data_IF_925736307137
#
_entry.id   IF_925736307137
#
_cell.length_a   1.000
_cell.length_b   1.000
_cell.length_c   1.000
_cell.angle_alpha   90.00
_cell.angle_beta   90.00
_cell.angle_gamma   90.00
#
_symmetry.space_group_name_H-M   'P 1'
#
loop_
_entity.id
_entity.type
_entity.pdbx_description
1 polymer ?
#
# COMPACT_ATOMS: atom_id res chain seq x y z
N UNK A 1 -10.72 -2.79 8.88
CA UNK A 1 -10.11 -2.35 8.53
C UNK A 1 -9.49 -1.00 9.25
N UNK A 2 -8.11 -0.72 9.69
CA UNK A 2 -7.57 0.23 10.50
C UNK A 2 -6.64 1.36 9.66
N UNK A 3 -6.36 0.96 8.32
CA UNK A 3 -5.26 1.91 7.87
C UNK A 3 -5.98 2.08 6.27
N UNK A 4 -6.03 2.89 5.65
CA UNK A 4 -6.18 3.12 4.37
C UNK A 4 -4.76 3.92 3.34
N UNK A 5 -4.48 3.38 2.42
CA UNK A 5 -3.39 4.18 1.47
C UNK A 5 -3.76 4.36 0.33
N UNK A 6 -4.18 5.59 0.02
CA UNK A 6 -3.75 6.39 -1.52
C UNK A 6 -3.02 6.37 -2.27
N UNK A 7 -2.52 5.63 -2.92
CA UNK A 7 -1.56 5.79 -4.47
C UNK A 7 -1.73 6.46 -5.66
N UNK A 8 -1.31 7.30 -6.04
CA UNK A 8 -0.54 7.63 -7.78
C UNK A 8 0.33 7.00 -8.15
N UNK A 9 0.46 6.53 -9.29
CA UNK A 9 1.21 6.05 -9.90
C UNK A 9 1.83 6.31 -11.45
N UNK A 10 2.59 6.33 -12.15
CA UNK A 10 2.62 6.12 -13.98
C UNK A 10 2.20 5.12 -14.25
N UNK A 11 2.45 4.05 -14.17
CA UNK A 11 2.24 2.60 -14.39
C UNK A 11 0.42 2.46 -14.31
N UNK A 12 0.28 1.25 -15.06
CA UNK A 12 -1.34 1.11 -14.73
C UNK A 12 -1.34 0.30 -13.98
N UNK A 13 -2.87 0.47 -13.09
CA UNK A 13 -2.86 -0.51 -12.15
C UNK A 13 -2.88 -1.96 -11.96
N UNK A 14 -3.52 -2.34 -13.37
CA UNK A 14 -3.04 -4.29 -13.77
C UNK A 14 -2.04 -4.28 -13.60
N UNK A 15 -0.76 -3.25 -13.73
CA UNK A 15 0.88 -3.56 -13.42
C UNK A 15 1.20 -3.15 -12.02
N UNK A 16 0.28 -2.27 -11.23
CA UNK A 16 0.67 -1.57 -10.12
C UNK A 16 0.40 -2.91 -8.93
N UNK A 17 -0.45 -3.47 -9.27
CA UNK A 17 -1.76 -4.27 -8.03
C UNK A 17 -0.46 -5.93 -7.98
N UNK A 18 -0.35 -6.61 -9.00
CA UNK A 18 0.70 -7.91 -8.77
C UNK A 18 1.72 -7.55 -7.65
N UNK A 19 2.62 -6.17 -8.52
CA UNK A 19 4.09 -5.59 -7.58
C UNK A 19 3.26 -5.61 -5.98
N UNK A 20 2.43 -4.98 -5.74
CA UNK A 20 1.89 -4.62 -4.34
C UNK A 20 1.62 -5.66 -3.45
N UNK A 21 0.51 -6.66 -4.32
CA UNK A 21 -0.02 -7.70 -3.47
C UNK A 21 1.33 -8.89 -3.39
N UNK A 22 2.03 -9.06 -4.49
CA UNK A 22 2.97 -9.80 -4.12
C UNK A 22 4.04 -9.97 -3.15
N UNK A 23 4.79 -8.81 -3.76
CA UNK A 23 6.35 -7.92 -3.01
C UNK A 23 5.92 -7.44 -1.38
N UNK A 24 4.73 -6.68 -1.71
CA UNK A 24 4.93 -5.72 -0.36
C UNK A 24 4.02 -6.10 0.66
N UNK A 25 2.81 -6.51 0.15
CA UNK A 25 1.74 -7.35 1.25
C UNK A 25 2.01 -8.61 1.94
N UNK A 26 2.35 -9.29 0.62
CA UNK A 26 2.31 -10.80 0.93
C UNK A 26 3.95 -11.55 1.41
N UNK A 27 4.84 -10.37 1.41
CA UNK A 27 6.29 -10.65 1.56
C UNK A 27 6.68 -9.62 2.77
N UNK A 28 6.89 -8.13 2.68
CA UNK A 28 7.20 -7.51 3.14
C UNK A 28 6.30 -6.86 5.00
N UNK A 29 5.01 -7.12 4.50
CA UNK A 29 3.83 -6.35 5.77
C UNK A 29 3.30 -7.96 5.82
N UNK A 30 3.91 -9.02 5.31
CA UNK A 30 3.00 -10.40 5.67
C UNK A 30 2.77 -10.74 7.79
N UNK A 31 3.85 -10.12 8.24
CA UNK A 31 3.70 -10.40 9.87
C UNK A 31 2.54 -9.16 10.67
N UNK A 32 2.21 -8.35 9.94
CA UNK A 32 1.49 -7.09 10.65
C UNK A 32 0.48 -6.34 9.72
N UNK A 33 0.23 -6.67 8.32
CA UNK A 33 -1.15 -6.88 7.63
C UNK A 33 -1.48 -8.27 7.58
N UNK A 34 -2.69 -8.05 8.39
CA UNK A 34 -4.01 -9.24 8.26
C UNK A 34 -4.88 -9.25 7.41
N UNK A 35 -5.54 -8.36 6.62
CA UNK A 35 -6.27 -8.34 6.01
C UNK A 35 -6.36 -6.79 4.90
N UNK A 36 -6.95 -7.21 3.56
CA UNK A 36 -6.63 -6.07 2.93
C UNK A 36 -7.50 -6.20 1.73
N UNK A 37 -8.08 -5.15 1.39
CA UNK A 37 -9.03 -4.96 0.08
C UNK A 37 -8.47 -3.66 -1.12
N UNK A 38 -7.78 -3.76 -1.88
CA UNK A 38 -7.28 -3.28 -3.03
C UNK A 38 -8.17 -2.90 -4.19
N UNK A 39 -8.58 -1.29 -3.79
CA UNK A 39 -9.60 -0.80 -5.07
C UNK A 39 -9.01 -0.22 -6.02
N UNK A 40 -9.10 -0.17 -7.20
CA UNK A 40 -9.03 0.28 -8.30
C UNK A 40 -9.75 1.75 -8.87
N UNK A 41 -9.21 3.07 -8.07
CA UNK A 41 -10.01 4.08 -8.85
C UNK A 41 -10.41 4.48 -10.00
N UNK A 42 -9.00 4.20 -10.49
CA UNK A 42 -8.45 4.47 -11.96
C UNK A 42 -7.28 4.27 -12.46
N UNK A 43 -6.64 4.01 -13.92
CA UNK A 43 -5.86 3.67 -14.36
C UNK A 43 -5.01 3.76 -12.77
N UNK A 44 -4.16 4.61 -13.14
CA UNK A 44 -2.88 5.83 -12.27
C UNK A 44 -3.46 5.90 -10.70
N UNK A 45 -4.44 5.46 -10.31
CA UNK A 45 -4.60 5.79 -8.80
C UNK A 45 -5.19 4.55 -8.00
N UNK A 46 -5.18 4.23 -6.40
CA UNK A 46 -6.03 3.29 -5.88
C UNK A 46 -6.17 3.45 -4.41
N UNK A 47 -7.01 2.80 -3.92
CA UNK A 47 -7.30 2.58 -2.55
C UNK A 47 -6.96 1.27 -2.24
N UNK A 48 -5.78 1.31 -0.99
CA UNK A 48 -6.01 0.30 -0.23
C UNK A 48 -5.98 0.02 1.13
N UNK A 49 -7.57 -0.26 1.65
CA UNK A 49 -7.27 -0.62 3.22
C UNK A 49 -6.87 -1.90 3.30
N UNK A 50 -6.51 -1.56 4.78
CA UNK A 50 -5.89 -2.98 5.45
C UNK A 50 -6.30 -3.15 6.97
N UNK A 51 -5.88 -3.71 7.48
CA UNK A 51 -6.19 -4.13 8.91
C UNK A 51 -4.62 -4.16 9.25
N UNK A 52 -3.85 -3.12 9.74
CA UNK A 52 -2.39 -3.56 10.31
C UNK A 52 -2.52 -3.39 11.56
N UNK A 53 -1.53 -4.26 12.21
CA UNK A 53 -1.55 -4.42 13.51
C UNK A 53 -0.36 -3.41 14.45
N UNK A 54 0.60 -2.62 12.92
CA UNK A 54 1.93 -2.32 13.81
C UNK A 54 2.53 -1.14 12.24
N UNK A 55 1.75 -0.14 12.78
CA UNK A 55 1.78 0.60 11.69
C UNK A 55 3.03 1.70 12.22
N UNK A 56 4.12 1.22 12.65
CA UNK A 56 5.40 1.84 12.62
C UNK A 56 6.29 1.31 11.98
N UNK A 57 5.91 -0.03 11.94
CA UNK A 57 6.32 -1.05 11.03
C UNK A 57 6.46 -0.98 9.31
N UNK A 58 4.95 -0.56 9.41
CA UNK A 58 4.21 -0.75 8.09
C UNK A 58 5.17 0.78 7.54
N UNK A 59 5.15 1.85 8.15
CA UNK A 59 6.07 3.29 7.84
C UNK A 59 7.49 2.33 7.41
N UNK A 60 7.97 1.97 8.21
CA UNK A 60 9.65 1.55 8.08
C UNK A 60 9.79 0.56 6.52
N UNK A 61 8.80 -0.36 6.27
CA UNK A 61 8.59 -0.64 5.05
C UNK A 61 8.55 -0.52 3.68
N UNK A 62 8.18 0.90 4.14
CA UNK A 62 7.60 2.19 3.36
C UNK A 62 8.64 2.71 2.70
N UNK A 63 9.76 3.04 3.84
CA UNK A 63 10.82 3.76 3.55
C UNK A 63 12.14 2.77 3.21
N UNK A 64 11.63 1.54 2.93
CA UNK A 64 12.28 0.73 2.59
C UNK A 64 13.39 1.01 1.26
N UNK A 65 14.88 0.92 1.03
CA UNK A 65 15.42 1.31 0.01
C UNK A 65 14.69 0.77 -1.52
N UNK A 66 14.28 -0.42 -0.88
CA UNK A 66 13.77 -1.42 -2.12
C UNK A 66 12.11 -0.86 -2.48
N UNK A 67 11.37 -0.47 -1.16
CA UNK A 67 10.20 0.71 -1.96
C UNK A 67 10.71 1.66 -2.30
N UNK A 68 11.43 2.63 -1.72
CA UNK A 68 11.62 4.11 -2.49
C UNK A 68 12.15 4.09 -3.63
N UNK A 69 12.86 2.72 -4.16
CA UNK A 69 13.31 2.51 -5.45
C UNK A 69 12.39 2.33 -6.52
N UNK A 70 11.34 1.47 -5.69
CA UNK A 70 9.63 0.93 -6.46
C UNK A 70 9.42 2.50 -7.07
N UNK A 71 9.62 3.12 -5.42
CA UNK A 71 8.26 3.84 -6.12
C UNK A 71 8.51 5.12 -6.86
N UNK A 72 9.99 5.39 -7.08
CA UNK A 72 10.91 6.31 -7.94
C UNK A 72 10.48 5.34 -9.18
N UNK A 73 10.97 4.61 -9.69
CA UNK A 73 10.51 3.58 -10.87
C UNK A 73 9.39 4.00 -11.49
N UNK A 74 8.37 3.48 -10.89
CA UNK A 74 6.57 3.83 -11.14
C UNK A 74 6.33 5.27 -11.01
N UNK A 75 7.30 6.53 -10.41
CA UNK A 75 6.44 7.93 -9.73
C UNK A 75 5.32 7.67 -9.15
N UNK A 76 5.73 6.59 -8.20
CA UNK A 76 4.63 6.18 -6.86
C UNK A 76 4.63 7.27 -5.87
N UNK A 77 3.17 7.66 -5.64
CA UNK A 77 2.48 8.61 -4.18
C UNK A 77 2.08 7.95 -3.33
N UNK A 78 2.39 7.78 -2.20
CA UNK A 78 1.68 7.37 -1.01
C UNK A 78 1.37 8.29 0.13
N UNK A 79 0.52 8.30 -0.01
CA UNK A 79 -0.83 9.09 1.57
C UNK A 79 -1.43 7.67 2.20
N UNK A 80 -0.54 7.42 3.46
CA UNK A 80 -1.17 6.75 4.42
C UNK A 80 -1.94 7.74 5.56
N UNK A 81 -3.48 6.79 5.53
CA UNK A 81 -4.40 7.37 6.37
C UNK A 81 -5.08 6.42 8.00
N UNK A 82 -4.92 6.73 8.55
CA UNK A 82 -5.61 5.92 9.96
C UNK A 82 -6.99 5.67 9.86
N UNK A 83 -8.07 5.09 10.07
CA UNK A 83 -9.59 4.97 10.02
C UNK A 83 -9.68 4.54 11.08
N UNK A 84 -10.82 4.83 11.90
CA UNK A 84 -11.58 4.62 12.84
C UNK A 84 -13.25 4.07 12.51
N UNK A 85 -13.48 3.38 12.91
CA UNK A 85 -15.31 2.62 13.29
C UNK A 85 -15.77 3.90 14.18
N UNK A 86 -16.83 4.52 13.22
CA UNK A 86 -17.44 5.94 14.25
C UNK A 86 -19.24 5.05 14.13
N UNK A 87 -19.36 4.22 14.35
CA UNK A 87 -20.76 3.64 14.66
C UNK A 87 -21.36 2.52 16.01
#
# INVERSE_FOLDING_TARGET
MNTLIISTFSCTFEEFKPDVTNLFLEKMCKEFVTDYEFVKVNDHKSHLLMNCTDLERLGEEMESPFAKEWDKKNNCKDTVYSIELVG
#
